data_IF_153465991541
#
_entry.id   IF_153465991541
#
_cell.length_a   1.000
_cell.length_b   1.000
_cell.length_c   1.000
_cell.angle_alpha   90.00
_cell.angle_beta   90.00
_cell.angle_gamma   90.00
#
_symmetry.space_group_name_H-M   'P 1'
#
loop_
_entity.id
_entity.type
_entity.pdbx_description
1 polymer ?
#
# COMPACT_ATOMS: atom_id res chain seq x y z
N UNK A 1 2.18 -19.72 19.78
CA UNK A 1 1.25 -18.41 20.41
C UNK A 1 0.20 -18.58 19.54
N UNK A 2 -0.49 -18.17 19.70
CA UNK A 2 -2.03 -18.23 18.82
C UNK A 2 -1.85 -16.81 18.15
N UNK A 3 -2.05 -16.22 17.07
CA UNK A 3 -2.44 -15.00 16.74
C UNK A 3 -3.92 -14.47 17.53
N UNK A 4 -3.44 -13.78 18.20
CA UNK A 4 -4.93 -13.64 19.06
C UNK A 4 -5.76 -13.00 17.86
N UNK A 5 -6.89 -13.60 17.82
CA UNK A 5 -8.26 -12.70 16.80
C UNK A 5 -8.81 -11.77 17.95
N UNK A 6 -8.14 -10.56 17.69
CA UNK A 6 -8.80 -9.45 18.54
C UNK A 6 -10.21 -9.52 18.45
N UNK A 7 -10.85 -9.54 19.49
CA UNK A 7 -12.53 -9.36 19.30
C UNK A 7 -13.40 -7.67 18.51
N UNK A 8 -12.62 -7.84 17.44
CA UNK A 8 -13.04 -6.59 16.54
C UNK A 8 -14.53 -7.25 16.10
N UNK A 9 -15.32 -6.82 16.97
CA UNK A 9 -16.90 -6.37 16.55
C UNK A 9 -17.04 -5.83 14.91
N UNK A 10 -16.73 -6.47 14.19
CA UNK A 10 -17.59 -5.78 13.12
C UNK A 10 -17.79 -7.05 11.97
N UNK A 11 -18.00 -7.89 11.52
CA UNK A 11 -18.45 -8.94 10.73
C UNK A 11 -17.95 -8.40 9.42
N UNK A 12 -18.62 -7.50 8.90
CA UNK A 12 -18.92 -7.10 7.40
C UNK A 12 -17.47 -6.73 6.63
N UNK A 13 -16.45 -6.63 7.27
CA UNK A 13 -14.82 -6.42 6.83
C UNK A 13 -13.77 -6.94 7.39
N UNK A 14 -13.71 -7.45 7.88
CA UNK A 14 -12.84 -8.81 8.29
C UNK A 14 -13.21 -9.72 7.35
N UNK A 15 -12.24 -10.47 6.62
CA UNK A 15 -12.10 -12.14 6.26
C UNK A 15 -11.70 -12.85 7.19
N UNK A 16 -12.24 -14.13 7.54
CA UNK A 16 -11.28 -15.39 8.23
C UNK A 16 -9.44 -15.02 7.77
N UNK A 17 -9.65 -14.91 6.62
CA UNK A 17 -7.94 -15.18 5.74
C UNK A 17 -7.47 -13.86 6.63
N UNK A 18 -7.76 -12.90 6.83
CA UNK A 18 -6.86 -11.53 7.01
C UNK A 18 -6.26 -12.29 8.06
N UNK A 19 -5.10 -11.72 8.37
CA UNK A 19 -3.68 -12.06 9.02
C UNK A 19 -3.44 -10.65 9.92
N UNK A 20 -3.35 -10.34 10.54
CA UNK A 20 -3.17 -9.30 11.75
C UNK A 20 -1.84 -9.76 12.79
N UNK A 21 -0.98 -8.64 12.48
CA UNK A 21 0.24 -8.57 12.97
C UNK A 21 0.24 -7.20 14.01
N UNK A 22 0.63 -7.52 15.09
CA UNK A 22 1.12 -5.97 15.91
C UNK A 22 -0.59 -5.25 16.00
N UNK A 23 -1.68 -5.34 15.60
CA UNK A 23 -2.51 -4.51 15.15
C UNK A 23 -2.97 -3.82 16.86
N UNK A 24 -3.23 -5.17 17.54
CA UNK A 24 -3.27 -4.77 19.20
C UNK A 24 -2.62 -3.57 19.72
N UNK A 25 -1.50 -2.71 19.27
CA UNK A 25 -0.82 -1.98 19.58
C UNK A 25 -1.09 -0.43 18.49
N UNK A 26 -2.04 -0.52 17.85
CA UNK A 26 -2.66 0.59 16.99
C UNK A 26 -4.16 0.62 17.65
N UNK A 27 -4.55 -0.62 17.76
CA UNK A 27 -5.85 -0.55 18.17
C UNK A 27 -6.30 0.26 19.54
N UNK A 28 -5.23 -0.28 20.49
CA UNK A 28 -5.11 0.12 22.06
C UNK A 28 -3.74 1.84 22.24
N UNK A 29 -3.69 2.26 21.17
CA UNK A 29 -2.91 3.33 21.03
C UNK A 29 -1.23 3.25 21.67
N UNK A 30 -1.18 1.83 21.85
CA UNK A 30 0.13 1.71 22.89
C UNK A 30 1.49 2.17 21.82
N UNK A 31 1.61 3.24 21.08
CA UNK A 31 2.89 3.53 20.78
C UNK A 31 2.77 3.70 19.08
N UNK A 32 2.62 3.53 18.69
CA UNK A 32 2.33 2.96 16.96
C UNK A 32 0.79 4.00 16.48
N UNK A 33 1.22 4.28 15.82
CA UNK A 33 0.45 5.76 15.28
C UNK A 33 0.10 5.30 13.80
N UNK A 34 0.70 4.28 12.87
CA UNK A 34 1.01 3.99 11.69
C UNK A 34 0.19 2.60 11.67
N UNK A 35 -0.42 2.22 10.86
CA UNK A 35 -1.02 0.66 10.25
C UNK A 35 -0.86 0.61 9.03
N UNK A 36 -0.30 -0.17 8.59
CA UNK A 36 -0.13 -0.80 7.14
C UNK A 36 -0.95 -1.65 6.25
N UNK A 37 -1.70 -1.22 5.75
CA UNK A 37 -2.71 -2.37 4.97
C UNK A 37 -1.95 -3.08 3.32
N UNK A 38 -1.71 -4.49 3.48
CA UNK A 38 -1.10 -4.93 2.25
C UNK A 38 -1.89 -5.98 2.03
N UNK A 39 -1.96 -6.26 0.91
CA UNK A 39 -2.67 -7.68 -0.03
C UNK A 39 -2.92 -7.14 -1.41
N UNK A 40 -3.14 -8.23 -2.39
CA UNK A 40 -3.18 -8.39 -3.85
C UNK A 40 -3.88 -7.13 -4.53
N UNK A 41 -3.56 -6.34 -5.56
CA UNK A 41 -4.70 -5.80 -6.09
C UNK A 41 -6.09 -6.31 -6.02
N UNK A 42 -7.38 -5.77 -5.86
CA UNK A 42 -8.32 -6.17 -5.74
C UNK A 42 -8.83 -6.87 -4.62
N UNK A 43 -7.83 -6.64 -3.83
CA UNK A 43 -8.51 -7.94 -2.30
C UNK A 43 -9.56 -7.39 -1.13
N UNK A 44 -9.49 -6.28 -1.50
CA UNK A 44 -10.75 -4.93 -1.11
C UNK A 44 -9.85 -3.95 0.08
N UNK A 45 -8.59 -4.03 -0.21
CA UNK A 45 -7.45 -2.89 0.82
C UNK A 45 -7.73 -1.62 1.34
N UNK A 46 -8.52 -1.12 0.09
CA UNK A 46 -8.91 0.19 0.14
C UNK A 46 -10.34 0.46 0.57
N UNK A 47 -11.28 -0.40 0.41
CA UNK A 47 -12.30 -0.55 1.43
C UNK A 47 -12.02 -0.70 3.01
N UNK A 48 -11.30 -2.26 3.53
CA UNK A 48 -10.86 -2.06 4.81
C UNK A 48 -10.00 -1.17 5.17
N UNK A 49 -9.34 -0.12 4.33
CA UNK A 49 -8.26 1.33 5.03
C UNK A 49 -9.46 2.55 5.17
N UNK A 50 -10.41 2.43 4.38
CA UNK A 50 -11.40 3.63 4.78
C UNK A 50 -12.35 3.25 5.75
N UNK A 51 -12.63 1.96 6.43
CA UNK A 51 -13.61 1.72 7.40
C UNK A 51 -12.11 1.71 8.58
N UNK A 52 -11.21 1.08 8.49
CA UNK A 52 -10.28 1.79 9.71
C UNK A 52 -9.82 3.09 10.18
N UNK A 53 -9.67 3.88 8.70
CA UNK A 53 -9.60 5.04 8.66
C UNK A 53 -10.72 5.69 9.45
N UNK A 54 -11.88 5.43 9.09
CA UNK A 54 -13.25 6.21 9.99
C UNK A 54 -13.31 5.51 11.36
N UNK A 55 -13.36 4.46 11.51
CA UNK A 55 -13.14 3.64 13.20
C UNK A 55 -12.00 4.48 14.08
N UNK A 56 -10.88 5.00 13.53
CA UNK A 56 -10.10 4.80 14.26
C UNK A 56 -9.33 6.69 14.29
N UNK A 57 -10.29 7.31 13.35
CA UNK A 57 -10.13 9.12 13.23
C UNK A 57 -9.22 9.06 13.07
N UNK A 58 -8.15 8.14 12.09
CA UNK A 58 -7.11 8.10 11.69
C UNK A 58 -7.26 8.92 9.78
N UNK A 59 -6.32 9.29 9.24
CA UNK A 59 -6.07 9.91 8.40
C UNK A 59 -5.38 8.75 7.43
N UNK A 60 -6.05 8.39 6.46
CA UNK A 60 -5.33 7.45 4.91
C UNK A 60 -4.76 7.73 4.14
N UNK A 61 -3.60 7.01 4.04
CA UNK A 61 -2.84 7.58 2.78
C UNK A 61 -2.71 6.07 1.65
N UNK A 62 -3.49 6.58 0.19
CA UNK A 62 -3.44 5.50 -0.17
C UNK A 62 -2.35 5.66 -0.94
N UNK A 63 -0.97 4.91 -0.82
CA UNK A 63 0.34 5.46 -2.36
C UNK A 63 0.24 5.13 -3.26
N UNK A 64 -0.90 4.37 -3.99
CA UNK A 64 -0.90 3.99 -5.23
C UNK A 64 -1.79 5.01 -5.69
N UNK A 65 -2.49 6.13 -5.36
CA UNK A 65 -2.93 6.91 -5.74
C UNK A 65 -2.06 8.63 -6.12
N UNK A 66 -0.99 8.36 -4.91
CA UNK A 66 -0.20 9.49 -5.13
C UNK A 66 1.30 8.90 -5.80
N UNK A 67 1.80 7.85 -6.07
CA UNK A 67 2.52 7.33 -6.93
C UNK A 67 2.41 7.54 -8.60
N UNK A 68 1.06 7.55 -8.73
CA UNK A 68 0.09 7.29 -10.13
C UNK A 68 -0.26 8.48 -10.27
N UNK A 69 -0.35 9.92 -9.88
CA UNK A 69 -0.80 11.07 -10.23
C UNK A 69 -1.51 11.23 -11.51
N UNK A 70 -2.20 11.68 -11.38
CA UNK A 70 -2.72 12.16 -13.21
C UNK A 70 -2.24 13.32 -13.91
N UNK A 71 -1.51 14.59 -12.98
CA UNK A 71 -0.83 15.69 -13.27
C UNK A 71 -0.25 16.17 -11.79
N UNK A 72 0.84 16.89 -11.93
CA UNK A 72 1.64 17.10 -10.82
C UNK A 72 -0.20 18.52 -10.20
N UNK A 73 -0.54 19.24 -10.80
CA UNK A 73 -1.70 20.15 -10.01
C UNK A 73 -2.72 19.27 -9.52
N UNK A 74 -3.25 18.18 -10.29
CA UNK A 74 -4.15 17.01 -9.68
C UNK A 74 -4.00 16.65 -8.12
N UNK A 75 -2.16 16.01 -8.45
CA UNK A 75 -2.01 15.56 -6.89
C UNK A 75 -1.67 17.01 -5.81
N UNK A 76 -1.28 18.15 -6.19
CA UNK A 76 -1.49 19.33 -5.37
C UNK A 76 -2.31 19.33 -4.89
N UNK A 77 -3.71 19.71 -5.18
CA UNK A 77 -5.37 19.77 -5.50
C UNK A 77 -5.85 18.55 -4.65
N UNK A 78 -5.09 17.38 -4.42
CA UNK A 78 -5.70 16.08 -4.06
C UNK A 78 -5.35 15.99 -2.98
N UNK A 79 -4.10 15.88 -2.83
CA UNK A 79 -3.05 15.78 -1.64
C UNK A 79 -4.15 16.94 -0.25
N UNK A 80 -4.13 18.07 -1.01
CA UNK A 80 -4.51 19.32 -0.16
C UNK A 80 -5.76 18.80 0.89
N UNK A 81 -6.72 18.23 -0.38
CA UNK A 81 -8.44 17.81 -0.12
C UNK A 81 -8.11 16.57 1.29
N UNK A 82 -7.16 15.53 0.35
CA UNK A 82 -7.77 14.21 1.01
C UNK A 82 -6.30 13.27 2.09
N UNK A 83 -5.34 14.56 1.89
CA UNK A 83 -3.74 13.44 2.42
C UNK A 83 -3.14 14.75 3.18
N UNK A 84 -3.64 15.68 4.08
CA UNK A 84 -3.13 16.39 5.04
C UNK A 84 -1.35 16.38 5.14
N UNK A 85 -1.28 15.06 5.97
CA UNK A 85 0.19 14.71 6.24
C UNK A 85 1.22 15.05 5.15
N UNK A 86 0.81 14.00 3.96
CA UNK A 86 1.40 13.83 2.56
C UNK A 86 1.59 15.18 1.74
N UNK A 87 0.28 16.21 1.96
CA UNK A 87 0.18 17.18 1.48
C UNK A 87 1.53 18.29 2.25
N UNK A 88 1.64 17.89 3.65
CA UNK A 88 3.07 18.83 4.51
C UNK A 88 4.44 18.07 4.12
N UNK A 89 4.07 16.71 3.79
CA UNK A 89 5.69 16.13 3.22
C UNK A 89 6.10 16.73 2.09
N UNK A 90 5.38 16.75 0.85
CA UNK A 90 5.44 17.44 -0.56
C UNK A 90 5.84 18.92 -0.19
N UNK A 91 5.17 20.00 0.58
CA UNK A 91 5.77 20.98 0.59
C UNK A 91 7.22 21.44 1.44
N UNK A 92 7.50 20.27 2.26
CA UNK A 92 8.75 19.74 2.68
C UNK A 92 9.74 19.80 1.80
N UNK A 93 9.51 18.80 0.79
CA UNK A 93 10.47 17.75 -0.24
C UNK A 93 9.68 18.36 -1.27
N UNK A 94 10.40 19.67 -1.92
CA UNK A 94 9.46 19.92 -3.74
C UNK A 94 10.63 19.03 -4.70
N UNK A 95 11.69 18.26 -3.96
CA UNK A 95 11.59 17.34 -5.10
C UNK A 95 11.34 16.41 -5.25
N UNK A 96 10.60 15.83 -4.29
CA UNK A 96 9.50 14.64 -4.82
C UNK A 96 8.53 15.25 -5.93
N UNK A 97 8.41 16.32 -6.16
CA UNK A 97 7.41 16.69 -7.11
C UNK A 97 8.23 16.37 -8.96
N UNK A 98 9.20 16.58 -8.16
CA UNK A 98 10.60 16.86 -9.87
C UNK A 98 10.48 15.34 -10.29
N UNK A 99 10.73 14.70 -8.74
CA UNK A 99 10.71 13.01 -9.16
C UNK A 99 9.35 12.43 -9.92
N UNK A 100 8.27 12.76 -9.41
CA UNK A 100 7.09 12.29 -10.10
C UNK A 100 6.67 13.04 -11.09
N UNK A 101 6.74 13.87 -11.62
CA UNK A 101 6.88 13.98 -12.99
C UNK A 101 7.64 13.27 -14.09
N UNK A 102 8.74 13.29 -13.61
CA UNK A 102 9.47 12.47 -14.40
C UNK A 102 9.37 10.50 -14.07
N UNK A 103 8.94 10.55 -13.42
CA UNK A 103 8.52 9.02 -13.19
C UNK A 103 7.36 8.98 -14.19
N UNK A 104 6.38 10.04 -14.27
CA UNK A 104 5.31 9.98 -14.76
C UNK A 104 5.06 10.08 -16.65
N UNK A 105 6.30 10.62 -16.96
CA UNK A 105 6.44 10.82 -17.99
C UNK A 105 7.06 9.45 -18.69
N UNK A 106 8.10 9.01 -17.77
CA UNK A 106 8.73 7.24 -17.90
C UNK A 106 7.77 6.43 -17.70
N UNK A 107 6.72 6.75 -17.34
CA UNK A 107 6.27 5.14 -16.91
C UNK A 107 4.73 6.03 -17.92
N UNK A 108 4.82 6.56 -18.90
CA UNK A 108 3.35 7.16 -19.44
C UNK A 108 3.42 5.51 -20.37
N UNK A 109 4.25 4.83 -21.46
CA UNK A 109 3.74 3.75 -21.89
C UNK A 109 3.78 2.47 -21.28
N UNK A 110 3.78 2.52 -20.11
CA UNK A 110 4.16 1.31 -19.12
C UNK A 110 5.35 1.34 -18.48
N UNK A 111 5.75 -0.46 -18.09
CA UNK A 111 6.58 -0.59 -17.16
C UNK A 111 7.39 -1.07 -17.88
N UNK A 112 6.69 -2.02 -19.41
CA UNK A 112 8.18 -2.81 -20.12
C UNK A 112 8.04 -1.91 -21.27
N UNK A 113 9.23 -2.32 -22.40
CA UNK A 113 10.65 -2.64 -21.45
C UNK A 113 11.15 -2.20 -20.01
N UNK A 114 11.59 -2.82 -19.34
CA UNK A 114 12.14 -2.35 -18.00
C UNK A 114 13.79 -1.87 -18.49
N UNK A 115 14.06 -0.43 -18.74
CA UNK A 115 15.23 0.37 -19.48
C UNK A 115 15.84 0.11 -17.84
N UNK A 116 17.36 0.73 -18.37
CA UNK A 116 18.27 0.90 -16.97
C UNK A 116 17.07 2.54 -16.46
N UNK A 117 17.30 3.41 -17.14
CA UNK A 117 16.68 4.25 -16.47
C UNK A 117 15.15 4.23 -15.55
N UNK A 118 14.48 3.56 -16.18
CA UNK A 118 12.91 2.83 -15.51
C UNK A 118 13.34 1.98 -14.17
N UNK A 119 14.74 0.94 -13.62
CA UNK A 119 15.16 0.47 -12.96
C UNK A 119 15.75 1.65 -11.91
N UNK A 120 16.48 2.75 -12.33
CA UNK A 120 16.70 3.33 -11.90
C UNK A 120 15.96 4.79 -10.99
N UNK A 121 14.80 4.75 -11.74
CA UNK A 121 13.78 5.48 -10.73
C UNK A 121 12.97 4.98 -10.07
N UNK A 122 12.30 3.06 -10.38
CA UNK A 122 11.88 2.54 -9.40
C UNK A 122 12.73 2.03 -8.23
N UNK A 123 14.22 1.76 -8.39
CA UNK A 123 14.98 2.44 -6.83
C UNK A 123 14.43 3.62 -6.33
N UNK A 124 14.51 4.89 -7.03
CA UNK A 124 14.24 6.30 -6.31
C UNK A 124 12.86 6.07 -5.71
N UNK A 125 12.02 5.26 -6.18
CA UNK A 125 10.47 5.40 -6.43
C UNK A 125 10.62 4.86 -4.31
N UNK A 126 11.17 3.64 -4.58
CA UNK A 126 11.37 3.09 -3.01
C UNK A 126 12.03 3.76 -1.98
N UNK A 127 12.62 4.65 -2.25
CA UNK A 127 13.45 5.23 -1.30
C UNK A 127 12.45 7.00 -1.26
N UNK A 128 11.69 7.35 -2.22
CA UNK A 128 10.31 8.47 -1.33
C UNK A 128 9.83 7.82 -0.71
N UNK A 129 8.96 6.60 -1.14
CA UNK A 129 8.17 5.83 -0.10
C UNK A 129 9.02 5.63 1.28
N UNK A 130 9.67 5.30 1.25
CA UNK A 130 10.45 5.20 2.97
C UNK A 130 10.72 6.44 3.41
N UNK A 131 10.85 7.43 3.20
CA UNK A 131 10.90 8.76 3.18
C UNK A 131 9.09 9.40 3.67
N UNK A 132 8.39 9.03 2.63
CA UNK A 132 6.93 9.25 3.43
C UNK A 132 6.56 8.34 4.40
N UNK A 133 6.82 7.34 4.95
CA UNK A 133 6.50 6.12 5.67
C UNK A 133 7.25 7.17 6.90
N UNK A 134 8.44 7.58 7.08
CA UNK A 134 8.89 8.11 8.00
C UNK A 134 8.68 9.35 8.63
N UNK A 135 7.87 9.94 7.09
CA UNK A 135 7.59 11.09 7.64
C UNK A 135 6.07 11.01 8.64
N UNK A 136 5.05 9.99 8.11
CA UNK A 136 4.32 9.57 8.29
C UNK A 136 4.28 8.99 10.40
N UNK A 137 5.28 8.43 10.12
CA UNK A 137 5.49 7.89 11.62
C UNK A 137 6.45 9.07 12.65
N UNK A 138 6.22 9.96 12.20
CA UNK A 138 6.50 11.56 13.25
C UNK A 138 5.54 11.78 13.25
N UNK A 139 4.49 11.75 13.14
CA UNK A 139 3.23 12.49 13.25
C UNK A 139 2.49 12.10 14.83
N UNK A 140 1.51 12.87 15.19
CA UNK A 140 1.39 12.21 16.70
C UNK A 140 -0.48 12.16 16.25
N UNK A 141 -0.62 11.45 15.35
CA UNK A 141 -2.04 11.09 15.17
C UNK A 141 -1.92 10.20 14.18
N UNK A 142 -2.95 9.46 13.91
CA UNK A 142 -2.74 7.91 13.96
C UNK A 142 -3.28 8.45 11.83
N UNK A 143 -2.49 6.92 11.66
CA UNK A 143 -2.86 7.37 9.55
C UNK A 143 -2.77 5.60 9.24
N UNK A 144 -3.17 5.27 8.26
CA UNK A 144 -3.18 3.81 7.99
C UNK A 144 -2.76 3.97 6.63
N UNK A 145 -2.03 3.19 6.07
CA UNK A 145 -1.11 3.03 5.06
C UNK A 145 -1.50 2.23 4.10
N UNK A 146 -1.80 2.19 2.43
CA UNK A 146 -2.02 1.19 1.73
C UNK A 146 -1.76 1.48 0.54
N UNK A 147 -0.86 0.05 -0.12
CA UNK A 147 -0.64 0.37 -1.07
C UNK A 147 -0.06 -0.91 -1.84
N UNK A 148 0.20 -1.18 -3.33
CA UNK A 148 0.89 -2.33 -3.65
C UNK A 148 2.38 -2.27 -3.11
N UNK A 149 2.75 -1.01 -3.76
CA UNK A 149 4.55 -0.84 -3.27
C UNK A 149 4.95 -1.23 -1.89
N UNK A 150 4.16 -1.88 -1.16
CA UNK A 150 4.59 -1.76 0.21
C UNK A 150 5.51 -3.06 0.63
N UNK A 151 5.07 -4.03 -0.02
CA UNK A 151 5.40 -5.22 0.00
C UNK A 151 7.15 -5.11 -0.41
N UNK A 152 7.88 -4.74 -1.53
CA UNK A 152 9.31 -4.66 -1.75
C UNK A 152 10.48 -3.82 -0.50
N UNK A 153 8.93 -2.97 0.28
CA UNK A 153 9.61 -1.88 1.36
C UNK A 153 9.49 -2.83 2.15
N UNK A 154 8.93 -3.70 2.70
CA UNK A 154 8.72 -4.28 3.93
C UNK A 154 9.64 -5.61 3.45
N UNK A 155 10.20 -6.02 2.34
CA UNK A 155 11.49 -6.78 2.37
C UNK A 155 12.72 -6.31 1.94
N UNK A 156 13.08 -5.18 2.20
CA UNK A 156 14.26 -3.74 2.15
C UNK A 156 14.18 -3.20 4.04
N UNK A 157 13.29 -3.50 4.18
CA UNK A 157 12.80 -2.79 5.83
C UNK A 157 12.25 -3.70 6.70
N UNK A 158 12.96 -4.64 6.95
CA UNK A 158 11.76 -6.02 7.97
C UNK A 158 12.14 -5.02 9.17
N UNK A 159 12.13 -3.93 9.55
CA UNK A 159 12.14 -3.34 11.20
C UNK A 159 10.70 -2.73 10.82
N UNK A 160 10.37 -2.44 9.72
CA UNK A 160 8.72 -1.67 9.37
C UNK A 160 7.95 -3.03 10.11
N UNK A 161 8.44 -4.41 9.90
CA UNK A 161 7.13 -5.30 10.65
C UNK A 161 6.80 -5.32 11.82
N UNK A 162 7.83 -4.47 12.68
CA UNK A 162 7.10 -3.86 14.31
C UNK A 162 5.82 -3.45 14.26
N UNK A 163 5.51 -2.48 13.35
CA UNK A 163 4.30 -1.97 13.36
C UNK A 163 3.07 -2.66 12.86
N UNK A 164 2.08 -2.11 13.27
CA UNK A 164 0.47 -2.58 13.36
C UNK A 164 0.50 -3.05 11.74
N UNK A 165 0.35 -4.02 10.99
CA UNK A 165 -0.26 -4.69 9.91
C UNK A 165 -1.15 -5.37 9.38
N UNK A 166 -2.17 -5.36 8.78
CA UNK A 166 -3.27 -6.07 8.10
C UNK A 166 -2.50 -6.85 6.73
N UNK A 167 -2.68 -7.87 7.02
CA UNK A 167 -2.58 -8.56 5.65
C UNK A 167 -3.80 -8.80 5.02
N UNK A 168 -4.51 -8.36 4.20
CA UNK A 168 -5.62 -8.73 3.85
C UNK A 168 -5.91 -9.78 2.78
N UNK A 169 -6.41 -11.00 3.38
CA UNK A 169 -6.63 -12.44 2.86
C UNK A 169 -8.05 -12.32 1.82
N UNK A 170 -7.69 -13.00 0.48
CA UNK A 170 -8.11 -13.12 -0.70
C UNK A 170 -7.21 -13.74 -1.67
N UNK A 171 -8.10 -14.86 -1.67
CA UNK A 171 -7.35 -15.98 -3.16
C UNK A 171 -7.35 -15.04 -4.24
N UNK A 172 -5.55 -15.25 -5.13
CA UNK A 172 -5.33 -14.85 -6.12
C UNK A 172 -6.36 -14.96 -7.24
N UNK A 173 -7.13 -15.77 -7.45
CA UNK A 173 -8.07 -16.13 -8.49
C UNK A 173 -9.39 -15.19 -8.21
N UNK A 174 -9.96 -14.86 -6.86
CA UNK A 174 -10.53 -13.97 -7.02
C UNK A 174 -10.46 -12.54 -6.88
N UNK A 175 -9.30 -12.44 -6.68
CA UNK A 175 -8.54 -10.43 -7.09
C UNK A 175 -8.60 -10.46 -8.05
N UNK A 176 -7.81 -11.53 -8.88
CA UNK A 176 -7.89 -11.44 -10.48
C UNK A 176 -9.24 -11.33 -10.97
N UNK A 177 -10.67 -11.51 -10.31
CA UNK A 177 -11.91 -11.99 -11.23
C UNK A 177 -12.58 -10.61 -10.99
N UNK A 178 -12.02 -9.83 -9.80
CA UNK A 178 -12.42 -8.90 -9.46
C UNK A 178 -11.66 -7.29 -10.01
N UNK A 179 -10.53 -7.55 -10.54
CA UNK A 179 -9.61 -6.83 -11.19
C UNK A 179 -10.07 -6.57 -12.60
N UNK A 180 -10.93 -7.62 -13.68
CA UNK A 180 -11.27 -7.89 -14.72
C UNK A 180 -12.75 -7.00 -14.51
N UNK A 181 -13.27 -7.29 -13.60
CA UNK A 181 -15.01 -7.30 -13.42
C UNK A 181 -14.47 -5.19 -13.16
N UNK A 182 -13.89 -5.01 -12.69
CA UNK A 182 -13.47 -3.25 -12.43
C UNK A 182 -13.34 -2.96 -13.93
N UNK A 183 -11.85 -2.89 -14.60
CA UNK A 183 -11.90 -2.69 -15.37
C UNK A 183 -12.90 -2.61 -16.79
N UNK A 184 -13.73 -3.39 -17.07
CA UNK A 184 -14.82 -3.96 -17.52
C UNK A 184 -16.20 -2.80 -17.62
N UNK A 185 -16.04 -2.60 -15.92
CA UNK A 185 -17.11 -1.62 -15.98
C UNK A 185 -16.44 -0.36 -15.75
N UNK A 186 -14.76 0.37 -15.83
CA UNK A 186 -14.77 1.29 -15.95
C UNK A 186 -14.40 1.80 -17.32
N UNK A 187 -14.89 0.59 -18.42
CA UNK A 187 -14.18 1.06 -20.11
C UNK A 187 -12.96 1.21 -20.09
N UNK A 188 -11.92 0.79 -19.06
CA UNK A 188 -10.82 0.16 -19.60
C UNK A 188 -10.43 -0.86 -20.08
N UNK A 189 -10.22 -1.28 -21.60
CA UNK A 189 -10.39 -2.53 -22.21
C UNK A 189 -9.57 -3.30 -20.99
N UNK A 190 -9.99 -4.62 -21.52
CA UNK A 190 -9.47 -5.74 -20.77
C UNK A 190 -7.99 -5.99 -20.98
N UNK A 191 -6.73 -5.83 -20.07
CA UNK A 191 -5.23 -6.21 -20.15
C UNK A 191 -5.43 -7.86 -20.97
N UNK A 192 -4.27 -7.80 -21.48
CA UNK A 192 -4.47 -9.84 -22.00
C UNK A 192 -4.30 -10.34 -20.91
N UNK A 193 -4.71 -11.43 -20.67
CA UNK A 193 -4.88 -12.08 -19.93
C UNK A 193 -3.70 -12.67 -19.22
N UNK A 194 -2.66 -13.02 -19.66
CA UNK A 194 -1.31 -13.16 -19.89
C UNK A 194 -0.71 -12.10 -19.14
N UNK A 195 -1.01 -11.22 -19.25
CA UNK A 195 -0.33 -9.73 -18.51
C UNK A 195 -1.09 -9.88 -16.95
N UNK A 196 -2.43 -10.28 -16.56
CA UNK A 196 -3.05 -10.25 -15.49
C UNK A 196 -2.21 -11.48 -14.95
N UNK A 197 -2.09 -13.08 -15.37
CA UNK A 197 -1.17 -14.04 -14.77
C UNK A 197 0.50 -13.44 -14.30
N UNK A 198 1.17 -13.08 -15.01
CA UNK A 198 1.78 -12.47 -15.05
C UNK A 198 2.30 -11.76 -14.03
N UNK A 199 1.12 -10.21 -13.93
CA UNK A 199 1.36 -9.30 -12.58
C UNK A 199 1.06 -9.88 -11.22
N UNK A 200 -0.09 -11.05 -11.01
CA UNK A 200 -0.39 -11.75 -9.97
C UNK A 200 0.62 -12.80 -9.77
N UNK A 201 1.54 -13.37 -10.73
CA UNK A 201 2.07 -14.09 -10.47
C UNK A 201 3.37 -13.57 -9.45
N UNK A 202 4.09 -12.12 -10.23
CA UNK A 202 5.19 -11.31 -9.45
C UNK A 202 4.40 -10.94 -8.48
N UNK A 203 3.34 -10.70 -7.67
CA UNK A 203 2.73 -10.28 -6.47
C UNK A 203 2.63 -11.24 -5.88
N UNK A 204 2.14 -12.42 -6.25
CA UNK A 204 2.21 -13.88 -5.20
C UNK A 204 3.62 -14.42 -4.89
N UNK A 205 4.75 -13.68 -5.76
CA UNK A 205 5.84 -14.70 -5.28
C UNK A 205 6.22 -13.01 -3.86
N UNK A 206 6.17 -11.79 -3.96
CA UNK A 206 6.38 -11.03 -3.62
C UNK A 206 5.80 -11.01 -1.83
N UNK A 207 4.57 -11.47 -2.25
CA UNK A 207 3.50 -11.86 -1.00
C UNK A 207 4.09 -12.82 0.25
N UNK A 208 4.52 -14.17 -0.74
CA UNK A 208 5.25 -15.11 -0.42
C UNK A 208 6.41 -14.69 0.56
N UNK A 209 7.22 -14.06 -0.35
CA UNK A 209 8.44 -13.64 0.52
C UNK A 209 8.50 -12.33 1.61
N UNK A 210 7.71 -11.78 1.80
CA UNK A 210 7.09 -11.44 2.99
C UNK A 210 6.64 -12.05 4.00
N UNK A 211 5.41 -13.09 3.77
CA UNK A 211 5.20 -14.46 4.74
C UNK A 211 6.29 -14.60 5.01
N UNK A 212 7.33 -15.20 4.76
CA UNK A 212 8.33 -15.58 4.93
C UNK A 212 9.25 -15.04 5.73
N UNK A 213 9.50 -14.08 5.78
CA UNK A 213 10.38 -12.67 6.18
C UNK A 213 9.55 -13.04 8.01
N UNK A 214 8.35 -12.56 7.45
CA UNK A 214 7.60 -12.30 9.04
C UNK A 214 7.01 -13.15 9.87
N UNK A 215 7.60 -14.69 9.41
CA UNK A 215 7.53 -15.43 10.23
C UNK A 215 9.25 -16.10 10.86
N UNK A 216 10.19 -15.23 9.98
CA UNK A 216 11.24 -15.59 10.26
C UNK A 216 11.70 -14.24 11.67
N UNK A 217 10.58 -12.94 11.31
CA UNK A 217 11.00 -11.88 12.41
C UNK A 217 10.25 -12.63 14.06
N UNK A 218 8.89 -13.20 13.74
CA UNK A 218 8.30 -13.34 14.66
C UNK A 218 8.64 -14.51 15.35
N UNK A 219 9.51 -15.03 14.63
CA UNK A 219 10.36 -16.29 15.77
C UNK A 219 11.52 -15.74 16.31
N UNK A 220 11.93 -14.56 16.22
CA UNK A 220 12.95 -14.17 16.99
C UNK A 220 12.70 -13.37 18.05
#
# INVERSE_FOLDING_TARGET
>A
MSLLKSEIDHPLFFSDDDIYVNFDRFDRGKGFNVCFILGYPASGKTTLSFELAKKYNAELLNLDAIIYPQSIDWLIDYCKKHYKTFYEFINKNPKYLKFIYTWARVFADGENPMTPEKKQLTIERRRWIIKIIEFCISKPHKIVIEGVDLYPIFTIHPELCEYPIILKGTSKLTSMLRYVKRDLESGVGVRNVLDLIEMYGQQSTKLNDFRINMRVFMKG
#
